data_IF_851286986300
#
_entry.id   IF_851286986300
#
_cell.length_a   1.000
_cell.length_b   1.000
_cell.length_c   1.000
_cell.angle_alpha   90.00
_cell.angle_beta   90.00
_cell.angle_gamma   90.00
#
_symmetry.space_group_name_H-M   'P 1'
#
loop_
_entity.id
_entity.type
_entity.pdbx_description
1 polymer ?
#
# COMPACT_ATOMS: atom_id res chain seq x y z
N UNK A 1 11.59 38.48 5.88
CA UNK A 1 11.50 37.73 4.93
C UNK A 1 10.71 36.92 5.15
N UNK A 2 9.28 36.64 3.89
CA UNK A 2 8.05 36.45 4.04
C UNK A 2 8.20 34.72 4.33
N UNK A 3 7.93 33.95 4.77
CA UNK A 3 8.01 32.46 4.78
C UNK A 3 6.50 31.59 4.83
N UNK A 4 5.49 32.14 4.03
CA UNK A 4 4.06 32.10 4.24
C UNK A 4 3.67 31.19 2.88
N UNK A 5 5.41 31.08 1.79
CA UNK A 5 5.37 30.74 0.20
C UNK A 5 5.42 29.38 -0.15
N UNK A 6 6.33 28.20 0.62
CA UNK A 6 6.34 26.94 0.40
C UNK A 6 5.75 25.91 0.61
N UNK A 7 4.24 25.87 1.64
CA UNK A 7 3.31 24.88 1.69
C UNK A 7 2.53 25.23 0.57
N UNK A 8 2.62 24.21 -0.19
CA UNK A 8 1.67 23.81 -1.37
C UNK A 8 0.74 24.04 -1.52
N UNK A 9 1.03 25.33 -2.58
CA UNK A 9 0.15 25.76 -3.36
C UNK A 9 -0.83 24.77 -4.15
N UNK A 10 -1.46 24.21 -3.37
CA UNK A 10 -3.04 23.07 -3.81
C UNK A 10 -3.93 24.36 -4.29
N UNK A 11 -3.31 24.55 -5.75
CA UNK A 11 -4.25 25.14 -6.70
C UNK A 11 -4.98 26.32 -6.66
N UNK A 12 -4.87 27.18 -8.07
CA UNK A 12 -5.74 28.40 -8.12
C UNK A 12 -7.04 27.51 -8.11
N UNK A 13 -7.43 26.55 -8.18
CA UNK A 13 -8.90 26.47 -8.69
C UNK A 13 -10.04 27.58 -7.27
N UNK A 14 -9.51 27.36 -6.30
CA UNK A 14 -10.39 28.12 -5.30
C UNK A 14 -10.34 29.42 -5.67
N UNK A 15 -9.63 30.09 -6.30
CA UNK A 15 -9.83 31.89 -6.55
C UNK A 15 -10.57 31.88 -7.62
N UNK A 16 -10.65 31.02 -8.87
CA UNK A 16 -11.33 30.91 -9.93
C UNK A 16 -12.97 30.98 -9.73
N UNK A 17 -13.32 30.16 -8.76
CA UNK A 17 -14.86 29.87 -8.62
C UNK A 17 -15.62 30.59 -7.92
N UNK A 18 -15.03 31.63 -7.30
CA UNK A 18 -15.67 32.87 -6.41
C UNK A 18 -16.68 31.67 -5.36
N UNK A 19 -16.50 30.73 -4.76
CA UNK A 19 -17.01 30.33 -3.93
C UNK A 19 -16.67 30.80 -2.18
N UNK A 20 -17.94 30.72 -1.44
CA UNK A 20 -18.07 31.26 -0.23
C UNK A 20 -17.20 30.37 0.70
N UNK A 21 -16.77 31.05 1.70
CA UNK A 21 -15.72 30.63 2.51
C UNK A 21 -16.00 29.66 3.46
N UNK A 22 -17.37 28.99 3.55
CA UNK A 22 -18.03 28.58 4.08
C UNK A 22 -17.88 26.99 3.18
N UNK A 23 -17.68 26.90 1.93
CA UNK A 23 -17.72 26.17 1.16
C UNK A 23 -15.94 25.22 1.18
N UNK A 24 -14.90 26.20 1.66
CA UNK A 24 -13.71 25.88 1.44
C UNK A 24 -13.67 25.00 2.50
N UNK A 25 -14.10 25.30 3.80
CA UNK A 25 -14.32 24.10 4.85
C UNK A 25 -14.75 22.88 4.77
N UNK A 26 -16.05 22.69 3.68
CA UNK A 26 -17.24 21.69 3.26
C UNK A 26 -15.93 21.17 2.92
N UNK A 27 -14.66 21.31 1.40
CA UNK A 27 -14.42 20.98 0.66
C UNK A 27 -13.09 19.92 1.27
N UNK A 28 -12.02 21.03 2.47
CA UNK A 28 -11.37 20.40 3.72
C UNK A 28 -11.61 18.95 4.27
N UNK A 29 -12.51 19.19 4.41
CA UNK A 29 -13.25 18.25 4.77
C UNK A 29 -13.27 16.61 4.65
N UNK A 30 -13.84 17.44 3.42
CA UNK A 30 -13.99 16.16 1.88
C UNK A 30 -13.11 15.41 1.56
N UNK A 31 -11.31 16.21 1.45
CA UNK A 31 -10.29 15.87 1.34
C UNK A 31 -9.80 15.31 1.82
N UNK A 32 -9.96 15.59 3.27
CA UNK A 32 -9.82 14.64 4.14
C UNK A 32 -9.95 13.64 4.44
N UNK A 33 -11.50 13.40 4.07
CA UNK A 33 -12.12 12.02 4.28
C UNK A 33 -11.88 11.05 3.27
N UNK A 34 -11.40 11.58 1.88
CA UNK A 34 -11.39 11.13 0.74
C UNK A 34 -9.75 10.53 0.70
N UNK A 35 -8.77 11.18 1.43
CA UNK A 35 -7.87 10.69 1.59
C UNK A 35 -7.61 9.56 3.00
N UNK A 36 -8.18 9.83 4.01
CA UNK A 36 -8.08 9.01 5.12
C UNK A 36 -9.04 7.60 4.33
N UNK A 37 -9.93 7.63 3.69
CA UNK A 37 -10.47 6.32 2.91
C UNK A 37 -9.56 5.76 1.65
N UNK A 38 -8.93 6.53 1.26
CA UNK A 38 -8.20 5.64 0.29
C UNK A 38 -7.13 5.00 0.93
N UNK A 39 -6.64 5.81 2.04
CA UNK A 39 -5.63 5.04 2.79
C UNK A 39 -5.78 3.71 3.29
N UNK A 40 -7.39 3.87 3.59
CA UNK A 40 -7.43 2.87 4.42
C UNK A 40 -7.81 1.35 3.68
N UNK A 41 -8.16 2.04 2.61
CA UNK A 41 -8.34 1.01 0.97
C UNK A 41 -7.41 0.40 0.71
N UNK A 42 -6.59 0.88 0.20
CA UNK A 42 -5.18 0.93 -0.12
C UNK A 42 -4.24 -0.19 1.12
N UNK A 43 -4.64 0.10 2.98
CA UNK A 43 -3.67 -0.91 3.43
C UNK A 43 -4.41 -2.00 3.10
N UNK A 44 -5.78 -2.21 3.34
CA UNK A 44 -6.57 -3.44 3.69
C UNK A 44 -6.11 -4.18 1.94
N UNK A 45 -5.91 -3.72 0.81
CA UNK A 45 -5.54 -4.28 -0.16
C UNK A 45 -4.65 -5.11 0.00
N UNK A 46 -3.46 -3.93 0.21
CA UNK A 46 -1.72 -4.58 0.65
C UNK A 46 -1.76 -5.65 1.86
N UNK A 47 -2.17 -5.41 2.62
CA UNK A 47 -2.74 -6.91 4.07
C UNK A 47 -3.32 -8.19 3.03
N UNK A 48 -4.63 -7.64 2.74
CA UNK A 48 -5.07 -8.80 1.46
C UNK A 48 -4.33 -9.44 0.76
N UNK A 49 -3.84 -9.35 -0.40
CA UNK A 49 -2.44 -9.15 -1.10
C UNK A 49 -1.01 -10.10 -0.59
N UNK A 50 -0.97 -9.38 0.53
CA UNK A 50 0.00 -10.14 1.37
C UNK A 50 -0.08 -11.41 1.92
N UNK A 51 -1.37 -11.72 2.55
CA UNK A 51 -1.81 -12.64 3.22
C UNK A 51 -1.86 -13.37 2.38
N UNK A 52 -2.35 -13.17 1.12
CA UNK A 52 -2.80 -14.07 -0.15
C UNK A 52 -1.53 -14.54 -0.81
N UNK A 53 -0.88 -13.77 -0.99
CA UNK A 53 0.66 -14.62 -1.64
C UNK A 53 1.67 -15.58 -0.44
N UNK A 54 1.52 -15.60 0.73
CA UNK A 54 1.82 -15.83 1.64
C UNK A 54 1.12 -17.36 1.53
N UNK A 55 -0.56 -17.45 1.57
CA UNK A 55 -0.85 -18.80 1.50
C UNK A 55 -0.75 -19.65 0.36
N UNK A 56 -0.43 -18.97 -0.63
CA UNK A 56 -0.11 -19.23 -2.19
C UNK A 56 1.12 -20.05 -2.12
N UNK A 57 1.48 -19.14 -1.53
CA UNK A 57 3.75 -19.67 -1.31
C UNK A 57 3.73 -20.88 -0.46
N UNK A 58 2.72 -20.90 0.97
CA UNK A 58 2.73 -22.27 1.58
C UNK A 58 2.30 -23.41 0.95
N UNK A 59 1.00 -22.85 -0.35
CA UNK A 59 0.26 -24.07 -0.64
C UNK A 59 1.22 -24.68 -1.54
N UNK A 60 1.95 -23.86 -2.73
CA UNK A 60 3.09 -24.31 -3.54
C UNK A 60 4.27 -25.07 -3.05
N UNK A 61 5.08 -24.89 -1.93
CA UNK A 61 5.49 -25.00 -1.51
C UNK A 61 5.42 -27.05 -0.91
N UNK A 62 3.83 -26.89 -0.07
CA UNK A 62 3.67 -28.45 0.04
C UNK A 62 3.34 -29.24 -0.95
N UNK A 63 2.71 -28.66 -1.98
CA UNK A 63 2.75 -29.30 -3.11
C UNK A 63 3.91 -29.81 -4.14
N UNK A 64 5.52 -29.21 -4.06
CA UNK A 64 6.12 -29.35 -4.24
C UNK A 64 7.16 -30.57 -3.39
N UNK A 65 6.84 -30.44 -1.81
CA UNK A 65 7.45 -31.62 -1.06
C UNK A 65 6.46 -32.95 -1.21
N UNK A 66 5.25 -33.17 -1.96
CA UNK A 66 4.87 -33.85 -2.22
C UNK A 66 5.08 -34.47 -3.52
N UNK A 67 5.18 -33.89 -4.04
CA UNK A 67 5.96 -34.09 -5.47
C UNK A 67 7.64 -35.23 -5.36
N UNK A 68 8.03 -33.86 -4.51
CA UNK A 68 9.98 -34.70 -4.10
C UNK A 68 9.72 -35.92 -3.73
N UNK A 69 8.47 -36.40 -3.05
CA UNK A 69 8.53 -37.65 -2.06
C UNK A 69 8.05 -38.81 -2.59
N UNK A 70 8.03 -39.00 -4.13
CA UNK A 70 6.96 -39.78 -4.02
C UNK A 70 7.10 -40.45 -5.21
N UNK A 71 7.29 -41.49 -5.79
CA UNK A 71 7.02 -42.41 -7.14
C UNK A 71 5.42 -42.58 -7.30
N UNK A 72 4.73 -41.08 -7.62
CA UNK A 72 3.34 -41.46 -8.01
C UNK A 72 2.99 -42.05 -8.81
N UNK A 73 1.23 -43.35 -9.03
CA UNK A 73 1.03 -43.40 -10.00
C UNK A 73 0.55 -42.05 -10.75
N UNK A 74 0.63 -42.39 -12.37
CA UNK A 74 0.13 -41.49 -12.67
C UNK A 74 -1.18 -40.22 -12.99
N UNK A 75 -2.29 -41.32 -12.41
CA UNK A 75 -3.73 -40.30 -11.91
C UNK A 75 -3.41 -39.38 -11.13
N UNK A 76 -2.79 -39.81 -9.80
CA UNK A 76 -2.32 -38.78 -8.82
C UNK A 76 -1.13 -37.79 -9.36
N UNK A 77 -0.52 -37.95 -10.05
CA UNK A 77 0.75 -37.18 -10.66
C UNK A 77 -0.83 -35.68 -11.41
N UNK A 78 -1.85 -36.17 -12.37
CA UNK A 78 -2.34 -35.29 -13.37
C UNK A 78 -3.25 -34.23 -12.09
N UNK A 79 -3.60 -35.20 -11.14
CA UNK A 79 -4.28 -34.04 -10.22
C UNK A 79 -3.82 -33.40 -9.34
N UNK A 80 -2.51 -33.56 -9.21
CA UNK A 80 -1.61 -32.67 -8.29
C UNK A 80 -1.25 -31.57 -9.27
N UNK A 81 -1.08 -31.54 -10.52
CA UNK A 81 -0.73 -30.70 -12.19
C UNK A 81 -1.64 -29.86 -11.93
N UNK A 82 -3.15 -30.40 -11.85
CA UNK A 82 -4.87 -29.59 -12.33
C UNK A 82 -4.34 -28.83 -10.77
N UNK A 83 -4.24 -29.30 -9.18
CA UNK A 83 -4.18 -27.98 -8.39
C UNK A 83 -3.25 -27.20 -8.64
N UNK A 84 -2.13 -27.56 -9.06
CA UNK A 84 -1.29 -26.40 -9.23
C UNK A 84 -0.99 -25.73 -10.25
N UNK A 85 -1.94 -26.06 -11.57
CA UNK A 85 -2.76 -24.94 -12.56
C UNK A 85 -3.99 -24.37 -11.68
N UNK A 86 -4.66 -24.29 -10.84
CA UNK A 86 -5.65 -23.14 -10.31
C UNK A 86 -5.03 -22.84 -9.42
N UNK A 87 -3.69 -23.01 -8.55
CA UNK A 87 -3.05 -22.43 -8.09
C UNK A 87 -2.38 -21.27 -9.13
N UNK A 88 -1.08 -21.49 -9.85
CA UNK A 88 -1.50 -20.54 -10.94
C UNK A 88 -2.17 -19.86 -11.43
N UNK A 89 -3.34 -20.06 -11.49
CA UNK A 89 -4.12 -18.83 -12.30
C UNK A 89 -5.11 -18.21 -10.76
N UNK A 90 -5.14 -18.58 -10.29
CA UNK A 90 -5.42 -17.49 -9.55
C UNK A 90 -4.42 -16.44 -8.77
N UNK A 91 -2.59 -17.14 -8.61
CA UNK A 91 -2.10 -16.02 -8.33
C UNK A 91 -1.82 -14.89 -9.90
N UNK A 92 -1.93 -15.45 -10.94
CA UNK A 92 -2.15 -13.87 -12.57
C UNK A 92 -2.97 -13.33 -11.91
N UNK A 93 -4.33 -14.23 -11.75
CA UNK A 93 -5.62 -13.16 -11.46
C UNK A 93 -5.33 -12.10 -10.27
N UNK A 94 -4.79 -13.12 -9.32
CA UNK A 94 -4.59 -11.43 -8.46
C UNK A 94 -3.35 -11.00 -8.84
N UNK A 95 -2.71 -11.10 -9.42
CA UNK A 95 -0.81 -9.70 -10.03
C UNK A 95 -2.20 -8.92 -10.78
N UNK A 96 -2.87 -10.19 -11.42
CA UNK A 96 -3.87 -8.65 -12.95
C UNK A 96 -4.58 -7.11 -11.91
N UNK A 97 -4.86 -8.22 -10.50
CA UNK A 97 -5.84 -7.23 -10.39
C UNK A 97 -5.31 -5.90 -8.76
N UNK A 98 -4.56 -6.81 -8.52
CA UNK A 98 -3.68 -5.63 -7.58
C UNK A 98 -2.39 -5.00 -7.73
N UNK A 99 -1.56 -5.62 -8.66
CA UNK A 99 -0.23 -5.58 -8.55
C UNK A 99 -0.09 -3.64 -9.41
N UNK A 100 -1.12 -3.10 -9.88
CA UNK A 100 -0.86 -1.57 -10.12
C UNK A 100 -1.25 -1.06 -8.86
N UNK A 101 -2.05 -1.79 -7.72
CA UNK A 101 -2.21 -0.84 -6.64
C UNK A 101 -0.86 -1.41 -5.50
N UNK A 102 -0.87 -2.29 -5.74
CA UNK A 102 0.54 -2.31 -4.89
C UNK A 102 1.57 -1.90 -5.41
N UNK A 103 2.15 -1.54 -6.61
CA UNK A 103 3.00 -0.69 -6.90
C UNK A 103 2.85 0.94 -6.49
N UNK A 104 1.20 1.37 -6.67
CA UNK A 104 0.58 2.58 -6.41
C UNK A 104 1.26 2.94 -4.74
N UNK A 105 1.14 1.88 -3.88
CA UNK A 105 0.95 1.95 -2.68
C UNK A 105 2.92 2.42 -2.15
N UNK A 106 3.39 1.12 -2.85
CA UNK A 106 5.24 1.36 -2.84
C UNK A 106 5.21 3.13 -3.42
N UNK A 107 4.78 3.70 -4.06
CA UNK A 107 5.48 4.97 -4.62
C UNK A 107 4.73 6.07 -3.74
N UNK A 108 3.52 5.74 -3.08
CA UNK A 108 2.78 6.53 -2.30
C UNK A 108 3.76 6.72 -0.99
N UNK A 109 4.26 5.13 -0.06
CA UNK A 109 4.95 4.94 0.64
C UNK A 109 6.47 5.39 0.44
N UNK A 110 7.14 5.39 -0.44
CA UNK A 110 7.97 5.99 -0.39
C UNK A 110 8.20 7.68 -0.51
N UNK A 111 7.49 8.26 -1.16
CA UNK A 111 7.19 9.91 -1.11
C UNK A 111 6.72 10.03 -0.03
N UNK A 112 5.75 9.39 0.77
CA UNK A 112 5.35 9.74 2.05
C UNK A 112 6.56 9.39 3.42
N UNK A 113 7.43 8.64 3.31
CA UNK A 113 8.87 8.22 3.80
C UNK A 113 9.38 9.41 3.60
N UNK A 114 9.91 10.00 2.59
CA UNK A 114 10.57 11.08 2.19
C UNK A 114 9.98 12.32 2.72
N UNK A 115 9.04 12.51 2.75
CA UNK A 115 8.39 14.05 3.11
C UNK A 115 8.55 13.91 4.48
N UNK A 116 8.25 12.72 5.34
CA UNK A 116 7.76 12.67 6.80
C UNK A 116 9.15 12.90 7.66
N UNK A 117 10.42 11.98 6.74
CA UNK A 117 11.59 12.04 7.50
C UNK A 117 12.24 13.45 6.91
N UNK A 118 12.76 14.23 5.91
CA UNK A 118 12.60 15.63 6.01
C UNK A 118 11.99 16.61 6.38
N UNK A 119 10.68 16.34 7.16
CA UNK A 119 10.07 17.12 8.02
C UNK A 119 10.63 17.16 9.62
N UNK A 120 11.13 15.96 9.86
CA UNK A 120 11.27 15.43 11.00
C UNK A 120 12.88 15.83 11.13
N UNK A 121 13.89 15.70 10.21
CA UNK A 121 15.18 16.01 10.53
C UNK A 121 15.50 17.08 10.36
N UNK A 122 14.66 18.15 9.26
CA UNK A 122 14.83 19.45 9.26
C UNK A 122 13.91 20.60 9.34
N UNK A 123 12.84 20.28 10.79
CA UNK A 123 12.07 21.23 10.77
C UNK A 123 12.08 21.11 12.59
N UNK A 124 12.87 22.59 12.83
CA UNK A 124 13.10 22.85 14.46
C UNK A 124 12.42 23.21 15.61
N UNK A 125 11.19 24.14 14.48
CA UNK A 125 10.20 24.25 15.83
C UNK A 125 8.83 23.14 15.62
N UNK A 126 8.62 21.71 15.75
CA UNK A 126 7.66 21.05 15.18
C UNK A 126 6.87 20.94 17.11
N UNK A 127 5.23 20.68 17.25
CA UNK A 127 4.63 20.29 18.37
C UNK A 127 5.17 18.94 18.46
N UNK A 128 4.88 18.71 19.84
CA UNK A 128 5.33 17.19 19.91
C UNK A 128 3.71 16.65 19.44
N UNK A 129 2.56 17.21 19.21
CA UNK A 129 2.04 15.99 18.70
C UNK A 129 2.48 16.16 17.28
N UNK A 130 2.63 17.13 16.70
CA UNK A 130 3.21 16.80 14.58
C UNK A 130 4.09 15.85 14.75
N UNK A 131 5.41 15.25 15.99
CA UNK A 131 6.19 15.04 15.56
C UNK A 131 6.13 13.55 15.88
N UNK A 132 4.94 13.28 16.92
CA UNK A 132 4.32 11.87 17.21
C UNK A 132 3.37 11.19 15.48
N UNK A 133 2.94 12.41 15.04
CA UNK A 133 2.48 12.15 13.84
C UNK A 133 3.00 11.48 12.72
N UNK A 134 4.21 11.94 12.83
CA UNK A 134 5.40 11.81 11.58
C UNK A 134 5.80 10.68 11.83
N UNK A 135 6.06 10.15 12.98
CA UNK A 135 6.69 9.01 13.84
C UNK A 135 5.80 8.17 13.11
N UNK A 136 4.63 7.99 13.11
CA UNK A 136 3.79 7.20 12.81
C UNK A 136 3.29 6.98 11.69
N UNK A 137 3.49 7.59 10.91
CA UNK A 137 3.19 8.11 9.58
C UNK A 137 4.58 7.53 8.62
N UNK A 138 5.52 7.52 9.51
CA UNK A 138 7.04 6.54 8.69
C UNK A 138 6.56 5.20 8.92
N UNK A 139 6.49 5.24 10.64
CA UNK A 139 5.98 3.90 10.79
C UNK A 139 5.10 2.67 10.04
N UNK A 140 3.85 3.35 9.64
CA UNK A 140 2.70 2.99 8.60
C UNK A 140 3.25 2.75 7.39
N UNK A 141 4.00 3.65 6.60
CA UNK A 141 4.63 4.07 5.16
C UNK A 141 5.88 2.40 5.07
N UNK A 142 6.29 2.41 6.42
CA UNK A 142 7.72 1.29 6.51
C UNK A 142 6.78 0.05 6.60
N UNK A 143 6.00 -0.08 6.84
CA UNK A 143 5.44 -1.33 7.49
C UNK A 143 4.47 -1.85 6.07
N UNK A 144 3.91 -1.28 5.36
CA UNK A 144 2.95 -1.42 3.90
C UNK A 144 4.52 -1.93 2.98
N UNK A 145 5.36 -1.16 3.27
CA UNK A 145 6.38 -1.70 2.13
C UNK A 145 7.48 -2.92 2.68
N UNK A 146 7.49 -2.79 3.76
CA UNK A 146 7.66 -4.35 3.98
C UNK A 146 6.19 -5.45 3.87
N UNK A 147 5.17 -4.77 4.29
CA UNK A 147 3.76 -6.14 3.55
C UNK A 147 4.24 -6.56 2.11
N UNK A 148 4.64 -5.71 1.47
CA UNK A 148 4.65 -5.97 0.24
C UNK A 148 6.13 -6.56 -0.42
N UNK A 149 7.15 -6.24 -0.07
CA UNK A 149 8.34 -6.71 -0.19
C UNK A 149 8.64 -8.35 0.24
N UNK A 150 7.96 -8.64 1.53
CA UNK A 150 8.31 -9.83 2.13
C UNK A 150 7.72 -11.37 1.24
N UNK A 151 6.70 -11.06 0.46
CA UNK A 151 6.14 -11.59 0.22
C UNK A 151 7.11 -12.42 -1.66
N UNK A 152 7.47 -11.20 -2.05
CA UNK A 152 8.25 -10.91 -3.16
C UNK A 152 9.83 -11.79 -2.84
N UNK A 153 10.54 -12.02 -1.91
CA UNK A 153 11.62 -12.38 -0.94
C UNK A 153 11.44 -13.60 -1.15
#
# INVERSE_FOLDING_TARGET
MNTDKIFFKSIPIMNILKLPPSCSIIFRILELLCYLLTKIVLSLSVIYYGITCRFIRYLYQRLLEQLNRSSWPEDKLLNLLSVYGDIMKSMEKLNDDFSFSAFITVLMSMIGLFWSGYRVAFRTNMSEMHFHFLISSIIFYLSNQLLIMIPAA
#
